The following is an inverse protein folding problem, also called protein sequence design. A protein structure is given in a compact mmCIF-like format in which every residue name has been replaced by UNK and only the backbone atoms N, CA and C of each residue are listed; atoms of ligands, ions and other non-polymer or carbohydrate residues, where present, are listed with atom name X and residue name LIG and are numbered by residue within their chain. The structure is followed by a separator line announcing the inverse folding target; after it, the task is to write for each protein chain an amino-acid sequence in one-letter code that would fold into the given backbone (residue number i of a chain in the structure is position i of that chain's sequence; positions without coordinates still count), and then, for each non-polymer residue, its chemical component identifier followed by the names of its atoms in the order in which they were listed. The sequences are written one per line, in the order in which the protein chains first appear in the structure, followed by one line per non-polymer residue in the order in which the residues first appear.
data_IF_526522455451
#
_entry.id   IF_526522455451
#
_cell.length_a   1.000
_cell.length_b   1.000
_cell.length_c   1.000
_cell.angle_alpha   90.00
_cell.angle_beta   90.00
_cell.angle_gamma   90.00
#
_symmetry.space_group_name_H-M   'P 1'
#
loop_
_entity.id
_entity.type
_entity.pdbx_description
1 polymer ?
#
# COMPACT_ATOMS: atom_id res chain seq x y z
N UNK A 1 -66.21 -30.03 -28.80
CA UNK A 1 -65.27 -31.63 -28.69
C UNK A 1 -64.06 -30.93 -29.75
N UNK A 2 -63.16 -30.62 -28.96
CA UNK A 2 -62.02 -30.11 -30.13
C UNK A 2 -60.65 -31.18 -29.27
N UNK A 3 -60.22 -31.68 -30.35
CA UNK A 3 -59.51 -33.36 -30.36
C UNK A 3 -57.93 -32.49 -30.58
N UNK A 4 -57.65 -32.62 -29.38
CA UNK A 4 -55.83 -32.14 -29.14
C UNK A 4 -54.94 -33.74 -29.81
N UNK A 5 -54.32 -33.41 -31.08
CA UNK A 5 -53.58 -34.53 -31.64
C UNK A 5 -52.67 -34.66 -30.79
N UNK A 6 -51.93 -35.78 -30.76
CA UNK A 6 -50.91 -36.00 -29.70
C UNK A 6 -49.79 -36.14 -30.88
N UNK A 7 -49.16 -35.13 -30.90
CA UNK A 7 -47.39 -35.27 -31.49
C UNK A 7 -46.74 -36.08 -31.25
N UNK A 8 -45.61 -36.87 -32.02
CA UNK A 8 -44.88 -37.23 -31.62
C UNK A 8 -43.99 -36.48 -30.94
N UNK A 9 -42.68 -36.88 -29.41
CA UNK A 9 -42.21 -35.70 -29.35
C UNK A 9 -40.59 -36.19 -29.78
N UNK A 10 -39.67 -35.62 -30.31
CA UNK A 10 -39.03 -35.91 -30.89
C UNK A 10 -37.97 -36.01 -30.12
N UNK A 11 -37.14 -36.91 -29.91
CA UNK A 11 -36.29 -38.07 -28.64
C UNK A 11 -35.44 -36.84 -28.10
N UNK A 12 -35.49 -37.14 -26.92
CA UNK A 12 -34.61 -36.41 -25.88
C UNK A 12 -33.00 -36.08 -25.77
N UNK A 13 -32.54 -36.88 -26.85
CA UNK A 13 -30.81 -36.84 -26.65
C UNK A 13 -30.26 -35.38 -27.37
N UNK A 14 -31.25 -34.61 -28.15
CA UNK A 14 -30.75 -33.37 -28.51
C UNK A 14 -31.16 -32.34 -27.98
N UNK A 15 -32.29 -32.31 -26.99
CA UNK A 15 -32.47 -31.31 -26.04
C UNK A 15 -31.65 -30.78 -24.99
N UNK A 16 -31.11 -31.71 -24.39
CA UNK A 16 -30.37 -31.96 -23.62
C UNK A 16 -29.18 -31.20 -23.56
N UNK A 17 -28.84 -31.77 -24.67
CA UNK A 17 -27.34 -30.72 -25.40
C UNK A 17 -27.64 -28.97 -25.58
N UNK A 18 -29.03 -28.41 -25.71
CA UNK A 18 -29.25 -27.17 -26.20
C UNK A 18 -29.65 -26.17 -24.98
N UNK A 19 -30.04 -27.54 -23.89
CA UNK A 19 -30.44 -26.67 -22.63
C UNK A 19 -28.96 -26.31 -21.50
N UNK A 20 -28.23 -27.35 -22.08
CA UNK A 20 -26.75 -27.60 -21.07
C UNK A 20 -25.97 -26.11 -21.68
N UNK A 21 -25.90 -25.92 -23.13
CA UNK A 21 -25.80 -24.75 -23.35
C UNK A 21 -25.86 -23.33 -23.45
N UNK A 22 -27.48 -22.99 -23.22
CA UNK A 22 -28.39 -21.94 -22.80
C UNK A 22 -27.85 -22.31 -21.02
N UNK A 23 -28.05 -22.63 -20.67
CA UNK A 23 -27.38 -22.49 -19.24
C UNK A 23 -25.76 -22.27 -19.13
N UNK A 24 -25.06 -22.79 -20.01
CA UNK A 24 -23.22 -22.43 -19.89
C UNK A 24 -23.29 -20.50 -20.18
N UNK A 25 -24.16 -20.15 -21.49
CA UNK A 25 -24.35 -19.16 -21.89
C UNK A 25 -24.43 -17.79 -20.48
N UNK A 26 -25.77 -18.47 -20.27
CA UNK A 26 -26.47 -17.70 -18.84
C UNK A 26 -25.47 -17.40 -17.72
N UNK A 27 -24.79 -18.87 -17.13
CA UNK A 27 -23.45 -18.26 -15.87
C UNK A 27 -22.50 -17.61 -16.64
N UNK A 28 -22.08 -17.58 -17.89
CA UNK A 28 -20.67 -16.81 -18.16
C UNK A 28 -21.28 -15.08 -18.17
N UNK A 29 -22.53 -14.73 -18.81
CA UNK A 29 -22.98 -13.85 -18.81
C UNK A 29 -23.79 -13.18 -17.67
N UNK A 30 -24.00 -13.82 -16.57
CA UNK A 30 -24.71 -13.00 -15.19
C UNK A 30 -22.98 -13.15 -14.29
N UNK A 31 -21.88 -13.27 -14.60
CA UNK A 31 -21.00 -13.20 -13.72
C UNK A 31 -20.52 -11.96 -13.60
N UNK A 32 -20.62 -11.67 -12.50
CA UNK A 32 -20.42 -9.86 -12.19
C UNK A 32 -19.00 -9.62 -12.18
N UNK A 33 -19.13 -8.47 -13.21
CA UNK A 33 -17.83 -7.87 -13.76
C UNK A 33 -17.15 -7.39 -12.22
N UNK A 34 -15.94 -8.24 -11.88
CA UNK A 34 -15.26 -8.03 -10.81
C UNK A 34 -14.18 -6.28 -11.23
N UNK A 35 -14.61 -5.68 -10.33
CA UNK A 35 -14.00 -4.58 -10.59
C UNK A 35 -12.45 -4.19 -10.52
N UNK A 36 -11.44 -4.64 -10.79
CA UNK A 36 -10.01 -4.76 -9.94
C UNK A 36 -9.44 -3.32 -9.29
N UNK A 37 -10.19 -2.91 -8.52
CA UNK A 37 -9.54 -1.43 -7.97
C UNK A 37 -8.00 -1.76 -7.62
N UNK A 38 -6.99 -2.44 -8.06
CA UNK A 38 -6.05 -2.92 -7.06
C UNK A 38 -4.47 -2.24 -7.23
N UNK A 39 -4.46 -1.34 -8.41
CA UNK A 39 -3.24 -1.07 -8.14
C UNK A 39 -2.70 0.21 -7.36
N UNK A 40 -4.36 1.30 -7.57
CA UNK A 40 -3.28 1.72 -6.03
C UNK A 40 -3.31 1.47 -4.57
N UNK A 41 -4.16 0.23 -4.41
CA UNK A 41 -3.67 -0.33 -2.76
C UNK A 41 -2.21 -1.22 -3.23
N UNK A 42 -1.83 -2.03 -4.34
CA UNK A 42 -0.74 -2.14 -4.40
C UNK A 42 0.51 -1.43 -4.29
N UNK A 43 0.19 0.11 -4.89
CA UNK A 43 1.07 0.89 -4.47
C UNK A 43 1.11 1.52 -3.09
N UNK A 44 0.37 1.99 -2.55
CA UNK A 44 0.13 2.26 -0.64
C UNK A 44 1.08 0.59 -0.13
N UNK A 45 0.59 -0.21 -0.03
CA UNK A 45 1.24 -1.24 0.55
C UNK A 45 2.68 -1.78 0.25
N UNK A 46 3.22 -1.59 -1.21
CA UNK A 46 4.48 -1.53 -1.28
C UNK A 46 5.32 -0.23 -0.52
N UNK A 47 4.54 0.82 -0.62
CA UNK A 47 5.20 1.62 0.59
C UNK A 47 5.14 1.72 1.61
N UNK A 48 4.45 1.22 2.80
CA UNK A 48 4.38 0.80 4.06
C UNK A 48 5.28 -0.23 3.90
N UNK A 49 5.43 -1.04 3.15
CA UNK A 49 6.44 -2.22 3.41
C UNK A 49 7.58 -1.85 3.37
N UNK A 50 8.03 -1.10 2.12
CA UNK A 50 9.51 -0.02 2.29
C UNK A 50 9.79 0.46 3.81
N UNK A 51 8.24 1.80 3.90
CA UNK A 51 9.16 2.13 5.07
C UNK A 51 9.12 1.39 6.37
N UNK A 52 8.30 0.09 6.32
CA UNK A 52 8.90 -0.61 7.54
C UNK A 52 9.94 -1.07 7.79
N UNK A 53 10.86 -1.61 6.59
CA UNK A 53 11.77 -2.71 6.70
C UNK A 53 12.96 -1.01 6.74
N UNK A 54 12.53 -0.11 6.13
CA UNK A 54 13.67 1.12 6.84
C UNK A 54 13.87 1.63 7.74
N UNK A 55 12.71 1.62 8.70
CA UNK A 55 12.32 1.79 10.24
C UNK A 55 13.36 1.06 10.77
N UNK A 56 12.92 0.08 10.75
CA UNK A 56 13.46 -1.26 10.84
C UNK A 56 15.05 -1.65 11.06
N UNK A 57 15.52 -1.31 9.90
CA UNK A 57 16.81 -1.67 9.89
C UNK A 57 17.51 0.23 10.32
N UNK A 58 16.70 1.56 10.20
CA UNK A 58 18.11 2.58 10.29
C UNK A 58 17.25 3.14 11.79
N UNK A 59 15.85 3.52 12.15
CA UNK A 59 15.70 3.79 13.15
C UNK A 59 15.35 3.29 14.01
N UNK A 60 15.68 2.09 14.37
CA UNK A 60 15.35 1.12 15.30
C UNK A 60 15.97 -0.07 15.56
N UNK A 61 17.12 -0.51 14.69
CA UNK A 61 17.82 -1.08 14.49
C UNK A 61 18.54 -1.16 15.36
N UNK A 62 18.73 -1.26 16.70
CA UNK A 62 19.53 -1.24 17.53
C UNK A 62 18.48 -1.62 18.55
N UNK A 63 17.31 -1.98 18.44
CA UNK A 63 17.03 -2.43 19.94
C UNK A 63 16.15 -3.91 18.93
N UNK A 64 15.65 -4.57 19.84
CA UNK A 64 15.54 -5.93 19.71
C UNK A 64 14.37 -6.12 19.14
N UNK A 65 14.14 -7.19 17.79
CA UNK A 65 13.28 -7.19 17.33
C UNK A 65 11.70 -7.24 17.68
N UNK A 66 11.31 -7.71 19.18
CA UNK A 66 9.93 -7.92 19.85
C UNK A 66 9.93 -6.46 20.15
N UNK A 67 11.01 -5.69 20.89
CA UNK A 67 10.79 -4.61 21.48
C UNK A 67 10.21 -3.18 20.22
N UNK A 68 10.58 -3.30 19.36
CA UNK A 68 11.15 -2.73 18.42
C UNK A 68 9.80 -2.50 17.65
N UNK A 69 8.84 -2.99 17.86
CA UNK A 69 7.31 -2.84 17.45
C UNK A 69 6.82 -1.52 17.39
N UNK A 70 6.57 -0.79 18.80
CA UNK A 70 6.46 0.51 19.11
C UNK A 70 7.01 1.75 17.99
N UNK A 71 8.71 1.32 18.80
CA UNK A 71 9.47 2.68 17.58
C UNK A 71 9.06 2.41 15.90
N UNK A 72 9.19 1.30 15.88
CA UNK A 72 8.90 1.17 14.10
C UNK A 72 7.70 1.75 13.39
N UNK A 73 6.33 1.43 14.36
CA UNK A 73 4.88 1.81 14.15
C UNK A 73 5.35 3.36 13.96
N UNK A 74 5.43 4.20 15.61
CA UNK A 74 6.03 5.21 15.52
C UNK A 74 6.55 6.03 14.22
N UNK A 75 7.46 5.28 13.67
CA UNK A 75 8.50 5.89 12.67
C UNK A 75 7.79 5.66 11.56
N UNK A 76 6.97 4.73 10.87
CA UNK A 76 6.31 4.79 9.82
C UNK A 76 5.03 5.79 9.93
N UNK A 77 4.59 5.97 10.71
CA UNK A 77 3.40 7.88 10.81
C UNK A 77 3.30 7.37 12.73
N UNK A 78 3.82 9.14 12.94
CA UNK A 78 3.19 8.74 14.25
C UNK A 78 1.77 9.44 14.46
N UNK A 79 1.36 10.04 13.62
CA UNK A 79 -0.44 10.12 13.80
C UNK A 79 -0.79 9.14 13.91
N UNK A 80 -0.68 8.36 12.51
CA UNK A 80 -1.04 7.00 12.71
C UNK A 80 -1.49 6.21 14.25
N UNK A 81 0.10 6.24 14.74
CA UNK A 81 0.12 5.60 16.10
C UNK A 81 -0.17 5.95 16.46
N UNK A 82 -0.54 7.42 17.21
CA UNK A 82 -1.49 8.12 18.09
C UNK A 82 -3.20 7.46 18.11
N UNK A 83 -3.32 7.50 16.87
CA UNK A 83 -4.91 6.85 17.28
C UNK A 83 -5.06 5.76 17.58
N UNK A 84 -4.07 4.90 17.26
CA UNK A 84 -4.13 3.61 17.38
C UNK A 84 -3.46 3.13 18.89
N UNK A 85 -2.68 3.39 19.48
CA UNK A 85 -1.85 2.94 20.46
C UNK A 85 -1.51 4.19 21.06
N UNK A 86 -1.93 5.40 21.50
CA UNK A 86 -1.76 6.39 21.96
C UNK A 86 -2.02 5.97 23.71
N UNK A 87 -3.22 5.18 23.75
CA UNK A 87 -3.87 4.97 25.01
C UNK A 87 -3.21 3.66 25.92
N UNK A 88 -3.34 2.54 24.97
CA UNK A 88 -2.25 1.32 25.48
C UNK A 88 -1.49 0.94 24.11
N UNK A 89 0.29 1.81 24.48
CA UNK A 89 1.08 1.21 23.69
C UNK A 89 1.21 -0.47 23.85
N UNK A 90 1.60 -0.50 22.86
CA UNK A 90 2.40 -2.46 22.83
C UNK A 90 2.92 -2.64 23.94
N UNK A 91 2.90 -3.85 24.48
CA UNK A 91 3.88 -4.26 25.38
C UNK A 91 4.89 -4.82 24.98
N UNK A 92 6.13 -5.01 25.39
CA UNK A 92 7.50 -5.60 25.00
C UNK A 92 7.05 -7.36 24.20
N UNK A 93 7.27 -7.63 23.18
CA UNK A 93 7.26 -8.52 22.76
C UNK A 93 5.03 -9.63 22.72
N UNK A 94 4.61 -8.00 22.74
CA UNK A 94 3.06 -8.26 22.29
C UNK A 94 2.94 -7.94 20.98
N UNK A 95 2.04 -8.93 20.49
CA UNK A 95 1.72 -8.78 18.62
C UNK A 95 0.06 -8.46 18.77
N UNK A 96 -0.25 -7.42 18.60
CA UNK A 96 -1.60 -6.92 18.44
C UNK A 96 -2.03 -7.20 17.09
N UNK A 97 -2.19 -8.03 16.03
CA UNK A 97 -2.90 -8.32 14.87
C UNK A 97 -3.97 -7.35 14.69
N UNK A 98 -5.24 -7.09 15.58
CA UNK A 98 -6.48 -6.12 15.35
C UNK A 98 -6.15 -5.01 15.36
N UNK A 99 -5.28 -4.25 16.33
CA UNK A 99 -4.63 -3.03 15.97
C UNK A 99 -3.85 -2.50 14.77
N UNK A 100 -2.77 -3.79 14.54
CA UNK A 100 -2.02 -3.60 13.71
C UNK A 100 -2.53 -2.76 12.22
N UNK A 101 -3.69 -4.08 11.71
CA UNK A 101 -4.20 -3.88 10.78
C UNK A 101 -5.17 -2.50 10.49
N UNK A 102 -5.85 -2.20 11.86
CA UNK A 102 -6.23 -1.06 11.75
C UNK A 102 -4.93 0.53 11.81
N UNK A 103 -4.23 0.23 11.92
CA UNK A 103 -2.95 1.31 12.18
C UNK A 103 -2.49 0.77 10.79
N UNK A 104 -2.67 -0.18 9.59
CA UNK A 104 -2.59 -0.09 8.53
C UNK A 104 -3.54 0.48 7.30
N UNK A 105 -4.82 0.31 7.99
CA UNK A 105 -5.99 0.96 7.16
C UNK A 105 -5.93 2.96 7.77
N UNK A 106 -5.21 2.84 8.44
CA UNK A 106 -5.17 4.79 8.81
C UNK A 106 -4.18 5.25 7.73
N UNK A 107 -2.74 4.32 8.01
CA UNK A 107 -1.52 4.49 6.57
C UNK A 107 -2.27 4.99 5.36
N UNK A 108 -3.18 4.03 5.08
CA UNK A 108 -3.65 3.87 3.50
C UNK A 108 -4.68 5.11 3.25
N UNK A 109 -5.34 5.52 4.23
CA UNK A 109 -6.20 6.52 4.41
C UNK A 109 -5.49 7.69 4.08
N UNK A 110 -4.50 8.07 4.95
CA UNK A 110 -3.53 9.49 4.79
C UNK A 110 -2.81 9.56 4.07
N UNK A 111 -2.06 8.60 3.33
CA UNK A 111 -1.62 8.65 1.90
C UNK A 111 -2.84 8.57 0.31
N UNK A 112 -4.14 8.33 0.67
CA UNK A 112 -4.49 8.67 -0.18
C UNK A 112 -5.03 10.28 0.11
N UNK A 113 -5.46 10.65 1.02
CA UNK A 113 -5.73 12.10 0.98
C UNK A 113 -4.53 12.91 0.55
N UNK A 114 -2.99 12.93 1.15
CA UNK A 114 -2.06 13.97 0.49
C UNK A 114 -1.76 13.78 -1.36
N UNK A 115 -2.52 12.45 -2.01
CA UNK A 115 -2.20 12.21 -3.07
C UNK A 115 -2.87 13.39 -3.63
N UNK A 116 -5.03 13.47 -3.35
CA UNK A 116 -6.00 14.14 -3.88
C UNK A 116 -5.43 15.69 -3.62
N UNK A 117 -4.72 16.16 -2.11
CA UNK A 117 -4.55 17.53 -2.29
C UNK A 117 -3.32 17.70 -3.51
N UNK A 118 -2.05 17.48 -3.35
CA UNK A 118 -1.16 17.13 -4.61
C UNK A 118 -1.78 17.47 -5.44
N UNK A 119 -2.69 17.01 -6.47
CA UNK A 119 -3.44 16.84 -7.66
C UNK A 119 -4.22 18.65 -7.59
N UNK A 120 -4.58 18.89 -6.57
CA UNK A 120 -5.71 20.27 -6.91
C UNK A 120 -4.51 21.14 -6.13
N UNK A 121 -3.55 21.33 -5.88
CA UNK A 121 -2.79 22.53 -6.06
C UNK A 121 -1.63 22.62 -6.96
N UNK A 122 -1.65 21.67 -7.95
CA UNK A 122 -1.16 21.78 -9.22
C UNK A 122 -2.12 21.95 -10.19
N UNK A 123 -3.73 22.13 -10.35
CA UNK A 123 -4.25 22.85 -11.08
C UNK A 123 -4.96 24.53 -11.24
N UNK A 124 -3.82 25.04 -9.82
CA UNK A 124 -3.92 26.59 -9.49
C UNK A 124 -2.80 27.04 -9.91
N UNK A 125 -1.63 26.50 -10.13
CA UNK A 125 -0.30 27.34 -10.63
C UNK A 125 0.13 27.80 -11.97
N UNK A 126 -0.41 28.63 -12.30
CA UNK A 126 -0.10 29.67 -13.75
C UNK A 126 1.28 29.87 -13.51
N UNK A 127 2.16 30.52 -14.03
CA UNK A 127 3.70 30.65 -13.78
C UNK A 127 3.54 31.98 -13.34
N UNK A 128 3.72 32.09 -12.12
CA UNK A 128 3.90 33.81 -11.96
C UNK A 128 5.44 34.15 -11.36
N UNK A 129 5.85 34.79 -12.83
CA UNK A 129 6.95 35.66 -12.72
C UNK A 129 7.50 36.06 -11.32
N UNK A 130 8.74 35.84 -11.12
CA UNK A 130 9.46 36.83 -10.18
C UNK A 130 9.43 37.98 -9.70
N UNK A 131 9.23 37.71 -8.67
CA UNK A 131 9.45 39.16 -7.06
C UNK A 131 9.45 38.99 -5.78
N UNK A 132 10.57 38.90 -5.26
CA UNK A 132 11.19 39.40 -4.49
C UNK A 132 10.41 40.18 -3.34
N UNK A 133 10.13 39.17 -2.20
CA UNK A 133 10.55 39.97 -0.49
C UNK A 133 10.23 40.02 0.57
N UNK A 134 10.46 39.03 1.47
CA UNK A 134 10.35 38.99 2.75
C UNK A 134 8.85 39.08 2.97
N UNK A 135 9.24 38.39 4.29
CA UNK A 135 9.05 38.18 6.01
C UNK A 135 7.73 37.76 6.36
N UNK A 136 7.80 36.90 7.61
CA UNK A 136 7.43 36.56 8.78
C UNK A 136 5.24 36.28 8.51
N UNK A 137 5.73 34.86 9.72
CA UNK A 137 5.02 34.97 11.09
C UNK A 137 3.61 34.33 11.23
N UNK A 138 3.62 33.21 12.12
CA UNK A 138 2.05 33.50 12.95
C UNK A 138 0.95 32.61 12.34
N UNK A 139 0.66 31.30 12.25
CA UNK A 139 -0.65 30.94 13.19
C UNK A 139 -0.85 29.18 12.89
N UNK A 140 -0.91 29.09 14.14
CA UNK A 140 -1.40 27.59 14.35
C UNK A 140 -2.61 27.71 14.93
N UNK A 141 -3.60 26.67 13.90
CA UNK A 141 -5.07 26.57 14.27
C UNK A 141 -5.02 24.99 13.84
N UNK A 142 -5.31 24.30 15.08
CA UNK A 142 -5.53 23.01 15.48
C UNK A 142 -6.79 22.96 14.82
N UNK A 143 -6.88 22.47 13.20
CA UNK A 143 -8.41 22.07 12.66
C UNK A 143 -8.47 20.72 13.34
N UNK A 144 -9.05 20.33 14.27
CA UNK A 144 -9.67 19.00 14.19
C UNK A 144 -10.03 18.02 13.42
N UNK A 145 -9.54 17.49 12.46
CA UNK A 145 -10.17 17.06 11.27
C UNK A 145 -11.10 15.71 11.92
N UNK A 146 -11.99 15.98 11.62
CA UNK A 146 -13.17 14.36 12.36
C UNK A 146 -13.05 13.65 11.12
N UNK A 147 -11.81 13.09 10.47
CA UNK A 147 -12.17 12.00 9.71
C UNK A 147 -13.99 11.06 10.12
N UNK A 148 -14.74 11.45 9.41
CA UNK A 148 -15.95 10.50 9.77
C UNK A 148 -16.02 9.36 9.46
N UNK A 149 -15.98 8.36 10.54
CA UNK A 149 -16.05 6.57 10.11
C UNK A 149 -16.95 6.75 9.10
N UNK A 150 -16.53 6.60 8.08
CA UNK A 150 -17.22 5.72 7.02
C UNK A 150 -16.28 5.04 6.04
N UNK A 151 -15.63 4.21 6.85
CA UNK A 151 -14.69 2.90 6.01
C UNK A 151 -15.80 1.76 5.86
N UNK A 152 -16.26 1.70 4.57
CA UNK A 152 -16.79 0.69 4.28
C UNK A 152 -16.12 -0.59 4.72
N UNK A 153 -16.49 -1.71 4.97
CA UNK A 153 -15.98 -3.02 5.62
C UNK A 153 -16.01 -3.90 4.39
N UNK A 154 -15.74 -3.68 3.12
CA UNK A 154 -15.43 -4.29 2.53
C UNK A 154 -14.00 -4.97 2.66
N UNK A 155 -13.73 -5.74 3.17
CA UNK A 155 -12.11 -6.26 3.15
C UNK A 155 -12.49 -8.11 3.29
N UNK A 156 -12.89 -7.88 2.26
CA UNK A 156 -12.38 -9.55 1.41
C UNK A 156 -11.29 -9.70 1.59
N UNK A 157 -10.74 -11.06 2.44
CA UNK A 157 -9.47 -11.74 3.31
C UNK A 157 -8.88 -12.31 2.03
N UNK A 158 -8.15 -11.47 1.51
CA UNK A 158 -7.59 -12.21 0.24
C UNK A 158 -6.26 -12.63 1.62
N UNK A 159 -6.23 -13.74 1.81
CA UNK A 159 -4.80 -14.35 2.29
C UNK A 159 -4.18 -14.46 1.28
N UNK A 160 -2.98 -13.32 1.11
CA UNK A 160 -1.96 -13.42 0.66
C UNK A 160 -1.16 -14.06 1.51
N UNK A 161 -0.90 -15.39 0.99
CA UNK A 161 0.13 -16.19 1.63
C UNK A 161 1.14 -15.59 1.41
N UNK A 162 2.15 -15.65 2.31
CA UNK A 162 3.01 -14.62 2.87
C UNK A 162 4.22 -15.43 1.90
N UNK A 163 4.60 -15.40 0.69
CA UNK A 163 5.55 -15.60 -0.35
C UNK A 163 6.48 -14.70 0.16
N UNK A 164 7.25 -15.50 1.49
CA UNK A 164 8.61 -14.48 2.19
C UNK A 164 9.63 -14.73 1.31
N UNK A 165 9.61 -14.09 -0.01
CA UNK A 165 10.70 -13.57 -0.95
C UNK A 165 11.18 -12.65 -0.22
N UNK A 166 12.72 -12.19 0.50
CA UNK A 166 13.16 -11.81 1.31
C UNK A 166 14.48 -11.52 0.25
N UNK A 167 14.08 -11.89 -1.22
CA UNK A 167 15.09 -12.23 -1.97
C UNK A 167 15.39 -10.60 -2.77
N UNK A 168 14.11 -9.47 -2.95
CA UNK A 168 14.53 -8.60 -3.66
C UNK A 168 15.47 -7.97 -2.44
N UNK A 169 15.24 -8.06 -1.03
CA UNK A 169 16.13 -7.03 -0.06
C UNK A 169 17.94 -7.63 -0.31
N UNK A 170 18.19 -8.37 -0.88
CA UNK A 170 19.72 -8.98 -1.14
C UNK A 170 19.93 -8.04 -1.94
N UNK A 171 19.27 -7.92 -3.48
CA UNK A 171 19.33 -7.21 -4.46
C UNK A 171 19.79 -5.97 -4.01
N UNK A 172 19.24 -5.07 -2.89
CA UNK A 172 19.73 -3.46 -2.83
C UNK A 172 20.84 -3.83 -1.93
N UNK A 173 21.12 -4.21 -0.92
CA UNK A 173 22.14 -4.71 -0.31
C UNK A 173 23.33 -4.49 -1.08
N UNK A 174 23.28 -5.60 -1.85
CA UNK A 174 24.35 -5.49 -3.15
C UNK A 174 24.62 -4.37 -4.53
N UNK A 175 23.73 -3.47 -3.92
CA UNK A 175 24.21 -2.48 -5.28
C UNK A 175 24.72 -1.38 -4.22
N UNK A 176 24.61 -1.32 -2.66
CA UNK A 176 25.06 -0.38 -2.11
C UNK A 176 26.28 -0.88 -1.34
N UNK A 177 26.71 -2.25 -1.51
CA UNK A 177 28.02 -2.73 -1.22
C UNK A 177 28.76 -1.95 -2.83
N UNK A 178 28.14 -2.66 -3.48
CA UNK A 178 29.11 -1.76 -4.83
C UNK A 178 29.33 -0.38 -5.11
N UNK A 179 28.87 0.18 -4.86
CA UNK A 179 28.75 1.64 -4.52
C UNK A 179 29.92 2.33 -3.82
N UNK A 180 29.74 1.73 -2.71
CA UNK A 180 30.99 1.83 -1.46
C UNK A 180 32.60 1.45 -1.77
N UNK A 181 32.71 0.56 -3.08
CA UNK A 181 33.99 -0.56 -3.16
C UNK A 181 34.76 0.98 -4.57
N UNK A 182 33.39 0.96 -5.27
CA UNK A 182 34.21 2.44 -6.26
C UNK A 182 34.39 3.36 -5.49
N UNK A 183 34.12 4.28 -4.26
CA UNK A 183 34.10 5.10 -3.66
C UNK A 183 35.45 5.21 -3.64
N UNK A 184 35.96 3.82 -2.73
CA UNK A 184 37.41 3.97 -2.10
C UNK A 184 38.54 4.35 -2.94
N UNK A 185 38.16 3.59 -4.31
CA UNK A 185 39.30 3.35 -5.36
C UNK A 185 39.94 4.92 -6.13
N UNK A 186 38.20 5.94 -5.89
CA UNK A 186 38.52 7.51 -6.11
C UNK A 186 39.76 7.95 -5.26
N UNK A 187 39.09 7.91 -3.92
CA UNK A 187 39.93 8.35 -2.85
C UNK A 187 41.38 8.41 -3.12
N UNK A 188 41.53 6.94 -3.19
CA UNK A 188 43.22 6.36 -3.22
C UNK A 188 43.95 6.69 -4.39
N UNK A 189 42.94 7.32 -5.29
CA UNK A 189 43.84 7.82 -6.44
C UNK A 189 44.17 9.49 -6.34
N UNK A 190 43.21 10.13 -5.58
CA UNK A 190 43.45 11.32 -4.92
C UNK A 190 44.81 11.18 -4.41
N UNK A 191 44.94 10.72 -3.33
CA UNK A 191 45.78 10.48 -2.73
C UNK A 191 47.72 10.77 -3.17
N UNK A 192 47.35 9.81 -4.05
CA UNK A 192 48.50 9.22 -5.08
C UNK A 192 49.56 10.71 -6.08
N UNK A 193 47.96 11.75 -5.76
CA UNK A 193 48.65 12.68 -7.11
C UNK A 193 49.33 14.07 -6.37
N UNK A 194 48.62 14.14 -4.81
CA UNK A 194 49.22 15.06 -4.18
C UNK A 194 50.70 14.61 -3.41
N UNK A 195 51.65 13.59 -3.26
CA UNK A 195 52.59 13.21 -3.42
C UNK A 195 53.95 12.96 -4.14
N UNK A 196 53.17 13.71 -5.14
CA UNK A 196 53.85 13.93 -6.46
C UNK A 196 54.46 15.32 -6.78
N UNK A 197 54.10 16.36 -6.07
CA UNK A 197 54.05 17.60 -6.02
C UNK A 197 55.23 18.22 -4.89
#
# INVERSE_FOLDING_TARGET
MLAISRGKWPSSSSFSKLYACIALVYLIFFMPKVECKNARRKKADKNFRIKKGDCERVACGHMIVDEAQNCINKCISAECYEEVYAHEPLEDGEVDASRYKRFQACYRAANKYTSKKKMQSKEGQKPVDDGVSQASEVMQEEESIAVSQNIDDDYEDGEDQDSSDGTDYLGLLKKEQSNLVDNNEAVKAQEQMVLVN
#
